data_IF_883058552621
#
_entry.id   IF_883058552621
#
_cell.length_a   1.000
_cell.length_b   1.000
_cell.length_c   1.000
_cell.angle_alpha   90.00
_cell.angle_beta   90.00
_cell.angle_gamma   90.00
#
_symmetry.space_group_name_H-M   'P 1'
#
loop_
_entity.id
_entity.type
_entity.pdbx_description
1 polymer ?
#
# COMPACT_ATOMS: atom_id res chain seq x y z
N UNK A 1 -21.23 18.06 17.29
CA UNK A 1 -20.91 17.60 16.61
C UNK A 1 -20.19 18.09 15.41
N UNK A 2 -18.71 18.23 15.48
CA UNK A 2 -18.23 18.44 14.63
C UNK A 2 -17.91 17.73 13.45
N UNK A 3 -18.47 18.25 11.82
CA UNK A 3 -18.71 17.19 10.83
C UNK A 3 -16.60 16.94 10.42
N UNK A 4 -16.80 15.67 9.98
CA UNK A 4 -15.35 15.51 9.39
C UNK A 4 -14.70 16.26 8.24
N UNK A 5 -14.27 16.58 7.70
CA UNK A 5 -13.81 17.14 6.49
C UNK A 5 -13.66 16.24 5.98
N UNK A 6 -13.63 15.93 4.59
CA UNK A 6 -13.56 15.16 3.40
C UNK A 6 -12.28 15.40 3.18
N UNK A 7 -11.36 13.63 3.21
CA UNK A 7 -10.20 13.70 2.74
C UNK A 7 -9.89 13.62 1.29
N UNK A 8 -10.10 14.96 0.59
CA UNK A 8 -10.00 14.99 -0.63
C UNK A 8 -8.80 14.79 -0.84
N UNK A 9 -8.97 13.65 -1.93
CA UNK A 9 -7.72 13.36 -2.83
C UNK A 9 -6.29 14.23 -3.13
N UNK A 10 -5.39 13.34 -2.98
CA UNK A 10 -4.23 13.50 -3.45
C UNK A 10 -3.69 12.18 -2.65
N UNK A 11 -3.20 10.82 -3.22
CA UNK A 11 -2.59 10.51 -4.75
C UNK A 11 -3.63 9.49 -5.23
N UNK A 12 -4.37 10.11 -6.66
CA UNK A 12 -4.96 9.37 -7.80
C UNK A 12 -3.09 8.59 -8.31
N UNK A 13 -3.42 7.02 -8.28
CA UNK A 13 -1.75 6.33 -8.79
C UNK A 13 -1.82 5.18 -8.55
N UNK A 14 -2.44 4.62 -7.36
CA UNK A 14 -2.46 3.32 -6.85
C UNK A 14 -3.46 2.17 -8.10
N UNK A 15 -3.53 2.17 -9.21
CA UNK A 15 -3.82 1.24 -10.17
C UNK A 15 -5.07 0.79 -9.59
N UNK A 16 -6.14 0.61 -9.63
CA UNK A 16 -7.20 -0.49 -9.24
C UNK A 16 -6.90 -1.72 -9.51
N UNK A 17 -6.63 -2.18 -7.90
CA UNK A 17 -6.81 -3.85 -8.14
C UNK A 17 -5.63 -4.80 -8.90
N UNK A 18 -4.46 -4.18 -9.38
CA UNK A 18 -3.42 -5.03 -9.93
C UNK A 18 -2.91 -5.74 -9.16
N UNK A 19 -2.16 -6.90 -8.84
CA UNK A 19 -1.30 -7.75 -7.84
C UNK A 19 0.46 -6.77 -7.90
N UNK A 20 1.06 -6.54 -7.18
CA UNK A 20 2.30 -6.29 -7.90
C UNK A 20 2.95 -7.63 -8.30
N UNK A 21 3.80 -7.41 -9.44
CA UNK A 21 4.49 -8.29 -9.70
C UNK A 21 5.55 -8.53 -9.26
N UNK A 22 6.21 -10.06 -9.21
CA UNK A 22 7.51 -11.10 -8.68
C UNK A 22 8.11 -10.00 -9.17
N UNK A 23 8.35 -9.28 -9.93
CA UNK A 23 9.58 -8.41 -10.66
C UNK A 23 9.86 -7.34 -9.47
N UNK A 24 8.95 -7.01 -8.76
CA UNK A 24 8.76 -5.96 -7.68
C UNK A 24 9.62 -5.76 -6.45
N UNK A 25 9.53 -7.66 -5.91
CA UNK A 25 10.20 -8.23 -5.07
C UNK A 25 11.41 -8.44 -5.41
N UNK A 26 11.70 -8.95 -6.62
CA UNK A 26 13.26 -9.18 -6.73
C UNK A 26 14.08 -7.74 -7.18
N UNK A 27 14.00 -7.10 -6.12
CA UNK A 27 14.53 -5.76 -5.57
C UNK A 27 15.68 -6.04 -4.27
N UNK A 28 16.42 -5.05 -3.69
CA UNK A 28 16.88 -5.31 -2.77
C UNK A 28 15.81 -4.98 -1.39
N UNK A 29 15.74 -5.39 -0.50
CA UNK A 29 14.64 -5.87 0.56
C UNK A 29 14.70 -4.41 1.24
N UNK A 30 15.47 -3.22 0.94
CA UNK A 30 15.52 -2.11 1.68
C UNK A 30 14.77 -1.02 0.86
N UNK A 31 14.58 -1.12 -0.53
CA UNK A 31 13.93 -0.54 -1.79
C UNK A 31 12.43 -1.07 -1.40
N UNK A 32 12.35 -2.57 -1.35
CA UNK A 32 11.03 -3.01 -1.29
C UNK A 32 10.40 -2.76 -0.29
N UNK A 33 10.69 -2.64 1.47
CA UNK A 33 10.44 -2.39 2.23
C UNK A 33 9.84 -0.69 2.06
N UNK A 34 10.12 0.07 1.97
CA UNK A 34 10.30 1.48 1.43
C UNK A 34 9.11 1.70 0.48
N UNK A 35 8.97 0.51 -0.50
CA UNK A 35 7.79 0.91 -1.14
C UNK A 35 6.94 0.19 -1.26
N UNK A 36 6.85 -0.61 -0.04
CA UNK A 36 5.81 -1.51 0.66
C UNK A 36 4.97 -0.62 1.38
N UNK A 37 5.36 0.45 2.37
CA UNK A 37 4.69 1.59 3.28
C UNK A 37 3.12 2.07 2.47
N UNK A 38 2.02 2.14 2.60
CA UNK A 38 1.12 2.38 1.87
C UNK A 38 -0.07 1.66 1.31
N UNK A 39 1.08 0.28 0.65
CA UNK A 39 0.05 -1.00 -0.26
C UNK A 39 -1.03 -1.22 0.17
N UNK A 40 -1.52 -1.80 -0.28
CA UNK A 40 -2.88 -2.96 0.30
C UNK A 40 -2.59 -4.61 0.09
N UNK A 41 -2.69 -5.15 1.33
CA UNK A 41 -3.00 -6.91 1.21
C UNK A 41 -4.44 -6.89 1.26
N UNK A 42 -5.35 -7.58 0.36
CA UNK A 42 -6.38 -7.97 0.13
C UNK A 42 -6.77 -9.85 -0.12
N UNK A 43 -7.86 -10.19 0.98
CA UNK A 43 -7.81 -11.77 1.52
C UNK A 43 -9.38 -11.33 1.65
N UNK A 44 -9.71 -12.67 1.51
CA UNK A 44 -11.18 -12.96 2.08
C UNK A 44 -12.52 -11.68 2.29
N UNK A 45 -12.29 -11.14 1.12
CA UNK A 45 -13.51 -9.65 1.19
C UNK A 45 -12.42 -8.81 2.00
N UNK A 46 -11.53 -8.68 2.63
CA UNK A 46 -10.36 -7.52 3.41
C UNK A 46 -9.66 -6.90 2.77
N UNK A 47 -9.87 -5.54 3.01
CA UNK A 47 -8.50 -5.19 2.65
C UNK A 47 -7.75 -4.40 3.80
N UNK A 48 -6.28 -4.66 3.87
CA UNK A 48 -5.51 -4.18 4.97
C UNK A 48 -4.53 -2.96 4.29
N UNK A 49 -3.94 -2.05 4.70
CA UNK A 49 -3.32 -1.11 4.07
C UNK A 49 -2.07 -1.51 5.21
N UNK A 50 -0.38 -1.09 4.44
CA UNK A 50 0.78 -1.53 5.28
C UNK A 50 0.61 -0.62 6.17
N UNK A 51 1.21 0.15 7.28
CA UNK A 51 1.90 0.66 7.67
C UNK A 51 3.22 0.52 8.09
N UNK A 52 3.50 -0.50 8.71
CA UNK A 52 5.32 -1.15 8.97
C UNK A 52 5.38 -1.95 8.25
N UNK A 53 7.19 -2.34 8.50
CA UNK A 53 7.67 -3.07 7.40
C UNK A 53 8.90 -3.18 8.17
N UNK A 54 9.39 -4.30 7.94
CA UNK A 54 10.80 -4.68 8.76
C UNK A 54 11.51 -5.20 7.25
N UNK A 55 13.31 -5.35 7.63
CA UNK A 55 14.02 -5.80 6.51
C UNK A 55 15.08 -6.30 7.01
N UNK A 56 15.61 -7.66 6.64
CA UNK A 56 15.96 -8.27 7.30
C UNK A 56 17.20 -9.02 6.20
#
# INVERSE_FOLDING_TARGET
MPTRPARTELRRGAREGARLSPSFFARDALEVARDLLGQELRGGGVRLRIVEVEAY
#
